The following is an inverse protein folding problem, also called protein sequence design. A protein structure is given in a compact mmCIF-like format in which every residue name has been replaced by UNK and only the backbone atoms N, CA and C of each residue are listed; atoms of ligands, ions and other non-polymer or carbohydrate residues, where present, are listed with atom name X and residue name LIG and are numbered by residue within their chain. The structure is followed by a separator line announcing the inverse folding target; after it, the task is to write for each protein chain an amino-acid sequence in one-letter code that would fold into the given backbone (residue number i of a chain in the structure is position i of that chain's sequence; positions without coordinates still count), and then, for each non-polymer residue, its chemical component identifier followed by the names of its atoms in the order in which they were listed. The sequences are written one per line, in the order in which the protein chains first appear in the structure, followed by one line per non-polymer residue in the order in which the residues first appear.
data_IF_043391732491
#
_entry.id   IF_043391732491
#
_cell.length_a   1.000
_cell.length_b   1.000
_cell.length_c   1.000
_cell.angle_alpha   90.00
_cell.angle_beta   90.00
_cell.angle_gamma   90.00
#
_symmetry.space_group_name_H-M   'P 1'
#
loop_
_entity.id
_entity.type
_entity.pdbx_description
1 polymer ?
#
# COMPACT_ATOMS: atom_id res chain seq x y z
N UNK A 1 6.15 -13.22 12.75
CA UNK A 1 5.82 -11.59 12.20
C UNK A 1 6.36 -10.79 12.99
N UNK A 2 7.70 -10.34 12.14
CA UNK A 2 7.79 -9.18 12.56
C UNK A 2 7.37 -7.68 12.50
N UNK A 3 7.77 -6.43 12.69
CA UNK A 3 7.04 -5.51 12.50
C UNK A 3 7.02 -4.97 11.35
N UNK A 4 7.73 -5.16 10.11
CA UNK A 4 7.79 -4.73 8.68
C UNK A 4 6.71 -5.59 8.34
N UNK A 5 6.74 -6.75 8.25
CA UNK A 5 5.22 -7.51 8.00
C UNK A 5 3.80 -7.35 8.44
N UNK A 6 4.07 -6.67 10.09
CA UNK A 6 2.78 -6.26 10.21
C UNK A 6 2.40 -4.58 9.74
N UNK A 7 3.30 -4.10 9.60
CA UNK A 7 3.21 -2.42 8.82
C UNK A 7 2.90 -2.55 7.43
N UNK A 8 2.95 -3.66 6.81
CA UNK A 8 2.85 -3.87 5.26
C UNK A 8 1.07 -4.40 4.81
N UNK A 9 0.72 -5.13 6.09
CA UNK A 9 -0.79 -5.30 6.02
C UNK A 9 -1.75 -3.95 5.94
N UNK A 10 -1.61 -3.03 7.03
CA UNK A 10 -2.30 -2.05 6.59
C UNK A 10 -2.12 -0.40 5.80
N UNK A 11 -1.15 -0.83 4.93
CA UNK A 11 -0.50 0.03 3.68
C UNK A 11 -1.41 -0.90 2.55
N UNK A 12 -1.28 -2.04 2.72
CA UNK A 12 -1.81 -2.72 1.52
C UNK A 12 -3.31 -2.33 1.53
N UNK A 13 -4.09 -2.55 2.56
CA UNK A 13 -5.17 -1.78 2.12
C UNK A 13 -5.90 -0.97 1.98
N UNK A 14 -4.45 0.06 2.63
CA UNK A 14 -5.04 1.79 2.26
C UNK A 14 -4.65 1.47 0.41
N UNK A 15 -3.74 1.37 0.25
CA UNK A 15 -3.38 1.18 -1.28
C UNK A 15 -4.48 0.97 -2.27
N UNK A 16 -5.05 -0.83 -2.00
CA UNK A 16 -5.99 -0.77 -2.70
C UNK A 16 -7.98 -0.07 -2.28
N UNK A 17 -7.72 0.67 -1.12
CA UNK A 17 -8.78 1.32 -1.19
C UNK A 17 -8.80 2.62 -1.72
N UNK A 18 -7.61 3.39 -1.93
CA UNK A 18 -6.94 4.31 -2.72
C UNK A 18 -7.14 4.29 -4.17
N UNK A 19 -6.88 2.92 -4.32
CA UNK A 19 -6.70 2.57 -6.29
C UNK A 19 -8.28 2.23 -6.47
N UNK A 20 -8.82 2.15 -5.75
CA UNK A 20 -10.07 1.43 -5.95
C UNK A 20 -11.08 2.92 -5.91
N UNK A 21 -10.67 4.15 -5.36
CA UNK A 21 -11.27 5.22 -5.43
C UNK A 21 -10.59 6.15 -6.61
N UNK A 22 -9.83 5.75 -7.01
CA UNK A 22 -9.23 6.02 -7.90
C UNK A 22 -9.75 6.13 -9.53
N UNK A 23 -10.18 4.49 -9.20
CA UNK A 23 -11.07 3.99 -10.53
C UNK A 23 -12.34 4.39 -10.32
N UNK A 24 -13.12 4.49 -9.07
CA UNK A 24 -14.61 5.53 -9.57
C UNK A 24 -14.74 6.72 -9.32
N UNK A 25 -13.85 7.76 -8.47
CA UNK A 25 -13.59 9.19 -9.07
C UNK A 25 -12.75 9.36 -9.84
N UNK A 26 -12.29 9.23 -10.53
CA UNK A 26 -11.15 9.24 -11.76
C UNK A 26 -10.43 10.83 -10.92
N UNK A 27 -9.90 10.87 -9.94
CA UNK A 27 -8.98 11.27 -9.27
C UNK A 27 -7.83 11.59 -9.35
N UNK A 28 -7.09 11.92 -9.89
CA UNK A 28 -5.46 11.30 -9.60
C UNK A 28 -4.73 12.18 -7.98
N UNK A 29 -5.31 11.85 -7.27
CA UNK A 29 -4.50 12.16 -6.14
C UNK A 29 -4.43 10.68 -5.45
N UNK A 30 -5.76 10.24 -5.81
CA UNK A 30 -6.05 8.29 -5.06
C UNK A 30 -5.33 7.98 -6.08
N UNK A 31 -4.74 8.09 -7.20
CA UNK A 31 -4.15 7.10 -7.62
C UNK A 31 -3.01 7.30 -7.36
N UNK A 32 -2.57 8.62 -7.04
CA UNK A 32 -0.68 8.85 -6.94
C UNK A 32 -0.46 8.00 -5.26
N UNK A 33 -1.76 8.50 -4.35
CA UNK A 33 -1.57 7.99 -2.95
C UNK A 33 -1.68 6.46 -2.86
N UNK A 34 -2.50 5.82 -3.58
CA UNK A 34 -2.73 4.30 -3.80
C UNK A 34 -1.40 3.75 -4.45
N UNK A 35 -0.69 4.47 -5.31
CA UNK A 35 0.64 3.28 -5.96
C UNK A 35 1.68 3.68 -4.69
N UNK A 36 1.73 4.80 -4.12
CA UNK A 36 2.91 5.16 -2.90
C UNK A 36 2.35 4.04 -1.91
N UNK A 37 0.99 3.86 -1.09
CA UNK A 37 1.40 3.01 -0.56
C UNK A 37 1.20 1.63 -0.96
N UNK A 38 0.97 1.31 -1.78
CA UNK A 38 1.02 0.06 -2.74
C UNK A 38 2.87 -0.56 -2.64
N UNK A 39 3.43 0.73 -3.06
CA UNK A 39 4.54 0.07 -2.94
C UNK A 39 6.06 0.02 -1.98
N UNK A 40 5.13 0.85 -0.71
CA UNK A 40 5.46 1.27 0.62
C UNK A 40 5.06 -0.42 1.39
N UNK A 41 4.20 -0.95 1.11
CA UNK A 41 3.33 -2.07 1.94
C UNK A 41 5.04 -3.08 0.89
N UNK A 42 4.84 -3.19 -0.42
CA UNK A 42 5.70 -4.26 -1.25
C UNK A 42 7.10 -4.30 -0.28
N UNK A 43 7.82 -3.13 -0.26
CA UNK A 43 8.82 -2.40 0.19
C UNK A 43 8.99 -3.47 1.76
N UNK A 44 8.18 -3.02 2.67
CA UNK A 44 8.15 -3.61 4.10
C UNK A 44 7.36 -4.90 4.11
N UNK A 45 6.77 -5.33 2.92
CA UNK A 45 6.77 -7.06 2.97
C UNK A 45 8.29 -7.53 2.74
N UNK A 46 9.04 -6.74 1.65
CA UNK A 46 10.37 -7.69 1.58
C UNK A 46 10.98 -7.54 2.87
N UNK A 47 11.26 -6.30 3.16
CA UNK A 47 11.97 -5.93 4.48
C UNK A 47 11.58 -7.27 5.76
N UNK A 48 10.30 -7.29 5.78
CA UNK A 48 9.89 -8.52 6.87
C UNK A 48 9.99 -9.93 6.49
N UNK A 49 10.63 -10.36 4.82
CA UNK A 49 10.88 -11.37 4.80
C UNK A 49 12.22 -11.51 4.78
N UNK A 50 13.31 -10.77 4.64
CA UNK A 50 14.46 -10.74 4.80
C UNK A 50 14.91 -10.50 6.20
N UNK A 51 14.11 -10.10 7.40
CA UNK A 51 14.63 -10.50 9.00
C UNK A 51 14.03 -11.66 9.74
#
# INVERSE_FOLDING_TARGET
MNTFSIIAIPFLAVAIVMLALAATRKERAFLITGGVFMISSVVNAVIGLSL
#
